data_IF_315624318884
#
_entry.id   IF_315624318884
#
_cell.length_a   1.000
_cell.length_b   1.000
_cell.length_c   1.000
_cell.angle_alpha   90.00
_cell.angle_beta   90.00
_cell.angle_gamma   90.00
#
_symmetry.space_group_name_H-M   'P 1'
#
loop_
_entity.id
_entity.type
_entity.pdbx_description
1 polymer ?
#
# COMPACT_ATOMS: atom_id res chain seq x y z
N UNK A 1 7.93 -15.23 -11.07
CA UNK A 1 6.93 -14.61 -10.98
C UNK A 1 7.28 -13.04 -9.76
N UNK A 2 7.40 -11.81 -9.85
CA UNK A 2 6.70 -10.98 -9.47
C UNK A 2 6.10 -11.22 -8.05
N UNK A 3 6.58 -11.06 -6.49
CA UNK A 3 5.59 -11.01 -5.75
C UNK A 3 5.07 -9.74 -5.09
N UNK A 4 3.62 -9.13 -5.20
CA UNK A 4 3.57 -7.86 -5.21
C UNK A 4 2.30 -8.03 -3.74
N UNK A 5 2.27 -7.47 -2.59
CA UNK A 5 2.03 -7.00 -1.94
C UNK A 5 0.42 -6.20 -2.32
N UNK A 6 -0.06 -5.76 -1.79
CA UNK A 6 -1.11 -4.69 -1.84
C UNK A 6 -2.08 -4.52 -0.15
N UNK A 7 -1.31 -3.71 0.92
CA UNK A 7 -1.38 -3.37 1.92
C UNK A 7 -2.55 -1.98 2.20
N UNK A 8 -3.56 -1.98 2.57
CA UNK A 8 -4.22 -1.03 2.69
C UNK A 8 -4.53 -1.24 4.48
N UNK A 9 -5.01 0.20 4.58
CA UNK A 9 -5.66 0.15 5.93
C UNK A 9 -6.87 0.68 5.68
N UNK A 10 -8.13 -0.33 6.34
CA UNK A 10 -9.21 -0.52 5.61
C UNK A 10 -9.62 -1.30 4.66
N UNK A 11 -10.73 -1.13 4.74
CA UNK A 11 -11.50 -1.89 3.55
C UNK A 11 -12.84 -1.09 2.48
N UNK A 12 -12.74 -1.72 1.55
CA UNK A 12 -13.82 -0.77 0.57
C UNK A 12 -14.72 -1.55 1.08
N UNK A 13 -15.72 -0.48 0.99
CA UNK A 13 -17.40 -0.66 1.38
C UNK A 13 -18.50 -0.84 0.09
N UNK A 14 -17.99 -0.09 -0.73
CA UNK A 14 -19.09 -0.51 -1.70
C UNK A 14 -18.94 -1.33 -2.74
N UNK A 15 -20.06 -1.89 -2.57
CA UNK A 15 -19.64 -3.20 -3.74
C UNK A 15 -19.19 -3.55 -5.25
N UNK A 16 -19.61 -2.44 -5.65
CA UNK A 16 -19.12 -1.66 -7.38
C UNK A 16 -17.50 -1.53 -7.16
N UNK A 17 -16.95 -1.33 -6.14
CA UNK A 17 -15.52 -0.48 -6.32
C UNK A 17 -15.36 -2.32 -5.70
N UNK A 18 -15.40 -3.06 -4.76
CA UNK A 18 -14.82 -4.80 -4.79
C UNK A 18 -15.18 -5.36 -5.61
N UNK A 19 -16.28 -5.17 -6.68
CA UNK A 19 -16.19 -6.21 -7.81
C UNK A 19 -15.29 -5.76 -9.22
N UNK A 20 -14.76 -4.17 -9.00
CA UNK A 20 -13.96 -3.57 -9.80
C UNK A 20 -12.51 -4.16 -9.43
N UNK A 21 -11.73 -4.19 -8.42
CA UNK A 21 -10.99 -4.44 -7.59
C UNK A 21 -10.65 -5.95 -7.66
N UNK A 22 -11.91 -6.87 -7.92
CA UNK A 22 -11.63 -8.09 -7.78
C UNK A 22 -11.16 -8.91 -9.05
N UNK A 23 -11.61 -7.64 -10.40
CA UNK A 23 -11.68 -8.04 -11.75
C UNK A 23 -10.26 -7.63 -12.00
N UNK A 24 -9.37 -6.68 -11.27
CA UNK A 24 -8.50 -6.33 -11.91
C UNK A 24 -7.52 -7.35 -11.05
N UNK A 25 -7.55 -7.59 -9.66
CA UNK A 25 -6.53 -8.85 -9.27
C UNK A 25 -6.31 -10.34 -10.51
N UNK A 26 -7.86 -10.50 -10.24
CA UNK A 26 -7.91 -11.73 -11.71
C UNK A 26 -6.54 -11.37 -12.98
N UNK A 27 -7.21 -10.22 -13.41
CA UNK A 27 -6.63 -9.89 -14.80
C UNK A 27 -4.84 -9.71 -14.39
N UNK A 28 -4.80 -9.33 -13.06
CA UNK A 28 -2.66 -9.25 -12.70
C UNK A 28 -2.08 -10.76 -12.63
N UNK A 29 -3.22 -11.68 -11.95
CA UNK A 29 -2.37 -13.01 -11.95
C UNK A 29 -1.65 -13.68 -12.65
N UNK A 30 -1.49 -13.01 -13.97
CA UNK A 30 -1.08 -13.78 -15.13
C UNK A 30 0.41 -12.69 -15.11
N UNK A 31 0.21 -12.18 -14.02
CA UNK A 31 1.76 -10.84 -14.61
C UNK A 31 2.75 -11.18 -13.43
N UNK A 32 1.48 -11.29 -12.07
CA UNK A 32 2.60 -11.53 -10.78
C UNK A 32 1.59 -11.78 -9.55
N UNK A 33 2.47 -12.64 -9.01
CA UNK A 33 1.45 -13.21 -7.65
C UNK A 33 1.01 -11.66 -7.05
N UNK A 34 -0.46 -11.65 -6.38
CA UNK A 34 -0.49 -10.10 -5.84
C UNK A 34 -1.31 -11.48 -4.80
N UNK A 35 -0.89 -10.06 -3.61
CA UNK A 35 -1.77 -10.65 -2.15
C UNK A 35 -2.51 -9.23 -1.70
N UNK A 36 -3.32 -9.34 -1.53
CA UNK A 36 -3.85 -8.67 -0.94
C UNK A 36 -4.19 -8.55 0.46
N UNK A 37 -3.77 -7.68 1.04
CA UNK A 37 -3.94 -7.27 2.85
C UNK A 37 -4.61 -6.46 3.35
N UNK A 38 -5.81 -6.58 3.78
CA UNK A 38 -6.40 -5.14 4.36
C UNK A 38 -6.61 -5.19 5.59
N UNK A 39 -5.91 -4.35 6.50
CA UNK A 39 -5.66 -4.02 7.52
C UNK A 39 -6.88 -3.16 8.39
N UNK A 40 -7.47 -3.46 9.57
CA UNK A 40 -8.58 -2.56 10.28
C UNK A 40 -8.12 -0.85 10.40
N UNK A 41 -8.42 -0.19 10.51
CA UNK A 41 -8.13 1.48 10.86
C UNK A 41 -8.23 1.16 12.04
N UNK A 42 -7.02 2.05 13.03
CA UNK A 42 -6.93 2.83 14.17
C UNK A 42 -8.61 3.37 14.13
N UNK A 43 -9.55 3.24 15.40
CA UNK A 43 -10.34 4.13 15.90
C UNK A 43 -9.98 5.56 16.63
N UNK A 44 -10.76 6.58 16.12
CA UNK A 44 -10.44 7.64 16.72
C UNK A 44 -11.69 8.61 16.79
N UNK A 45 -11.64 9.20 18.11
CA UNK A 45 -12.96 10.25 18.05
C UNK A 45 -13.26 11.01 17.20
N UNK A 46 -14.23 11.58 16.94
CA UNK A 46 -15.05 12.80 16.24
C UNK A 46 -13.74 13.66 15.98
N UNK A 47 -13.59 14.17 16.96
CA UNK A 47 -12.49 15.28 16.50
C UNK A 47 -10.73 14.69 17.51
N UNK A 48 -10.16 13.97 16.67
CA UNK A 48 -8.86 13.63 17.26
C UNK A 48 -7.85 14.67 17.40
N UNK A 49 -7.25 14.93 18.88
CA UNK A 49 -5.45 15.54 18.79
C UNK A 49 -4.86 15.28 17.95
N UNK A 50 -3.88 15.97 17.50
CA UNK A 50 -2.76 15.10 16.84
C UNK A 50 -2.05 14.30 17.34
N UNK A 51 -2.16 14.36 18.75
CA UNK A 51 -1.52 13.08 19.96
C UNK A 51 -1.58 11.90 19.28
N UNK A 52 -3.40 12.06 19.58
CA UNK A 52 -4.17 10.62 18.92
C UNK A 52 -4.19 10.40 17.63
N UNK A 53 -3.85 11.42 16.76
CA UNK A 53 -4.16 10.26 15.21
C UNK A 53 -2.39 10.41 14.90
N UNK A 54 -1.23 10.67 15.48
CA UNK A 54 0.11 10.36 15.71
C UNK A 54 0.52 8.94 16.45
N UNK A 55 -0.41 8.86 17.69
CA UNK A 55 -0.67 6.99 17.78
C UNK A 55 -1.13 6.40 17.33
N UNK A 56 -2.32 6.97 16.58
CA UNK A 56 -3.20 5.70 15.18
C UNK A 56 -2.28 5.26 14.68
N UNK A 57 -1.51 5.83 13.32
CA UNK A 57 -1.00 5.74 12.68
C UNK A 57 0.80 5.02 12.95
N UNK A 58 1.16 5.31 13.90
CA UNK A 58 1.91 4.47 14.51
C UNK A 58 2.08 3.03 15.00
N UNK A 59 0.08 2.94 15.30
CA UNK A 59 -0.18 1.51 15.57
C UNK A 59 -0.57 0.76 14.18
N UNK A 60 -0.88 1.42 13.52
CA UNK A 60 -0.94 1.26 11.94
C UNK A 60 0.54 0.54 11.13
N UNK A 61 1.13 1.59 11.14
CA UNK A 61 2.67 1.35 10.87
C UNK A 61 3.10 0.19 11.20
N UNK A 62 2.92 -0.42 12.71
CA UNK A 62 3.32 -1.40 13.33
C UNK A 62 2.58 -2.90 12.81
N UNK A 63 1.49 -2.72 12.38
CA UNK A 63 0.71 -3.52 11.71
C UNK A 63 0.39 -3.61 10.22
N UNK A 64 1.62 -2.90 9.50
CA UNK A 64 1.61 -2.84 8.01
C UNK A 64 3.22 -3.94 8.37
N UNK A 65 4.18 -3.52 9.18
CA UNK A 65 5.52 -3.95 9.21
C UNK A 65 4.99 -5.29 9.41
N UNK A 66 4.15 -5.90 10.14
CA UNK A 66 4.01 -7.26 10.97
C UNK A 66 3.52 -8.55 9.57
N UNK A 67 2.86 -7.29 8.12
CA UNK A 67 2.68 -8.03 7.15
C UNK A 67 3.79 -8.04 6.49
N UNK A 68 4.70 -7.25 6.03
CA UNK A 68 5.74 -7.35 5.17
C UNK A 68 6.82 -8.47 5.23
N UNK A 69 6.90 -8.79 3.82
CA UNK A 69 8.24 -10.25 3.73
C UNK A 69 9.35 -9.48 3.54
N UNK A 70 10.47 -10.12 4.52
CA UNK A 70 11.93 -10.32 4.69
C UNK A 70 11.99 -9.81 3.70
N UNK A 71 12.83 -8.18 3.71
CA UNK A 71 13.26 -7.75 2.26
C UNK A 71 12.67 -6.96 1.56
N UNK A 72 11.10 -7.00 1.47
CA UNK A 72 10.73 -6.36 0.79
C UNK A 72 10.63 -5.18 0.39
N UNK A 73 10.65 -4.59 -0.64
CA UNK A 73 10.60 -2.91 -1.03
C UNK A 73 9.45 -2.31 -1.45
N UNK A 74 9.36 -1.21 -0.33
CA UNK A 74 7.93 -0.22 0.26
C UNK A 74 8.21 0.61 -0.74
N UNK A 75 6.72 0.71 -1.26
CA UNK A 75 6.46 2.10 -1.88
C UNK A 75 4.86 2.37 -1.56
N UNK A 76 5.17 3.84 -1.02
CA UNK A 76 4.05 3.98 -0.68
C UNK A 76 2.86 5.15 -1.48
N UNK A 77 1.88 4.83 -1.74
CA UNK A 77 0.27 5.91 -2.42
C UNK A 77 -0.10 6.88 -1.62
N UNK A 78 0.74 7.97 -1.38
CA UNK A 78 0.96 9.07 -0.63
C UNK A 78 0.37 10.75 -1.18
N UNK A 79 -0.23 11.46 -1.39
CA UNK A 79 -0.60 12.49 -1.54
C UNK A 79 0.93 13.59 -1.84
N UNK A 80 1.37 13.74 -0.87
CA UNK A 80 2.52 14.01 -0.73
C UNK A 80 3.72 13.72 -2.05
N UNK A 81 3.83 12.41 -2.03
CA UNK A 81 4.27 11.37 -3.44
C UNK A 81 4.43 12.30 -4.50
N UNK A 82 5.51 11.70 -5.75
CA UNK A 82 5.84 11.66 -6.83
C UNK A 82 4.35 11.39 -7.83
N UNK A 83 3.79 12.21 -8.57
CA UNK A 83 2.92 11.51 -9.37
C UNK A 83 4.02 11.04 -10.62
N UNK A 84 3.41 9.99 -11.12
CA UNK A 84 3.85 8.66 -12.17
C UNK A 84 2.61 8.32 -12.97
N UNK A 85 2.96 8.41 -14.49
CA UNK A 85 2.76 8.16 -15.47
C UNK A 85 2.62 6.39 -14.83
N UNK A 86 1.91 5.58 -15.76
CA UNK A 86 1.90 4.45 -16.34
C UNK A 86 2.78 3.68 -16.47
N UNK A 87 3.42 4.00 -17.20
CA UNK A 87 4.58 4.05 -18.21
C UNK A 87 5.75 4.38 -17.48
N UNK A 88 5.68 5.67 -16.73
CA UNK A 88 7.02 5.41 -15.43
C UNK A 88 7.09 3.94 -14.86
N UNK A 89 5.70 3.94 -13.91
CA UNK A 89 5.61 3.14 -13.05
C UNK A 89 6.40 1.19 -13.29
N UNK A 90 5.60 1.28 -14.94
CA UNK A 90 6.29 0.06 -15.71
C UNK A 90 8.10 -0.03 -15.69
N UNK A 91 8.51 1.39 -16.11
CA UNK A 91 9.40 1.35 -16.07
C UNK A 91 10.50 1.11 -14.41
N UNK A 92 9.86 1.63 -13.51
CA UNK A 92 9.81 1.63 -12.07
C UNK A 92 9.96 -0.38 -11.39
N UNK A 93 8.80 -1.10 -11.93
CA UNK A 93 8.98 -1.89 -11.53
C UNK A 93 10.06 -3.07 -12.41
N UNK A 94 10.37 -2.75 -13.75
CA UNK A 94 11.14 -3.21 -14.65
C UNK A 94 12.91 -3.32 -13.92
N UNK A 95 12.91 -1.82 -13.87
CA UNK A 95 14.31 -1.87 -13.15
C UNK A 95 14.68 -2.49 -11.83
N UNK A 96 13.45 -2.46 -10.85
CA UNK A 96 13.35 -3.07 -9.65
C UNK A 96 13.86 -4.77 -9.74
N UNK A 97 12.92 -5.33 -10.61
CA UNK A 97 13.31 -6.61 -11.01
C UNK A 97 14.26 -7.38 -11.63
N UNK A 98 15.12 -6.26 -12.28
CA UNK A 98 15.89 -6.23 -12.84
C UNK A 98 17.42 -6.34 -12.17
N UNK A 99 17.31 -5.74 -10.80
CA UNK A 99 18.05 -5.70 -10.04
C UNK A 99 17.75 -6.78 -8.85
N UNK A 100 17.04 -7.60 -9.09
CA UNK A 100 16.93 -9.01 -8.59
C UNK A 100 16.13 -8.73 -7.17
N UNK A 101 15.37 -7.57 -7.01
CA UNK A 101 13.96 -7.95 -6.83
C UNK A 101 13.31 -8.70 -6.35
N UNK A 102 12.72 -9.29 -5.40
CA UNK A 102 11.80 -10.58 -5.35
C UNK A 102 10.53 -10.13 -5.03
N UNK A 103 10.29 -8.87 -3.93
CA UNK A 103 8.98 -9.16 -3.34
C UNK A 103 8.77 -7.24 -3.11
N UNK A 104 7.80 -6.71 -3.73
CA UNK A 104 7.52 -5.16 -3.59
C UNK A 104 5.96 -5.23 -2.74
N UNK A 105 5.96 -3.88 -2.03
CA UNK A 105 4.97 -4.26 -1.61
C UNK A 105 4.59 -3.09 -1.42
N UNK A 106 3.05 -2.50 -1.93
CA UNK A 106 2.33 -0.93 -2.50
C UNK A 106 1.44 -0.93 -0.78
N UNK A 107 1.69 0.36 -0.53
CA UNK A 107 0.95 0.99 0.79
C UNK A 107 -0.39 1.57 0.62
N UNK A 108 -1.28 1.54 0.89
CA UNK A 108 -2.60 2.51 0.81
C UNK A 108 -2.78 2.93 2.45
N UNK A 109 -3.03 3.84 3.01
CA UNK A 109 -3.10 4.53 4.21
C UNK A 109 -4.76 4.90 3.86
N UNK A 110 -5.07 4.96 5.71
CA UNK A 110 -6.30 4.96 6.01
C UNK A 110 -6.81 6.58 5.79
N UNK A 111 -7.68 7.23 6.37
CA UNK A 111 -8.53 8.28 6.46
C UNK A 111 -6.95 9.95 6.82
N UNK A 112 -6.32 9.30 7.58
CA UNK A 112 -5.10 10.21 7.98
C UNK A 112 -3.84 10.12 7.53
N UNK A 113 -3.55 9.28 6.12
CA UNK A 113 -2.45 8.21 5.63
C UNK A 113 -1.80 7.61 6.11
N UNK A 114 -0.27 7.64 5.92
CA UNK A 114 0.77 6.91 6.35
C UNK A 114 1.50 7.50 7.39
N UNK A 115 2.75 6.83 8.86
CA UNK A 115 2.94 7.21 9.75
C UNK A 115 4.18 7.75 8.76
N UNK A 116 5.21 8.57 9.20
CA UNK A 116 6.35 9.00 8.52
C UNK A 116 7.43 8.03 8.41
N UNK A 117 7.88 7.14 7.50
CA UNK A 117 8.81 6.13 7.57
C UNK A 117 9.83 5.99 6.60
N UNK A 118 10.73 5.50 6.00
CA UNK A 118 11.92 5.60 5.02
C UNK A 118 10.81 4.42 3.74
N UNK A 119 9.84 5.38 3.17
CA UNK A 119 9.34 4.66 1.92
C UNK A 119 9.53 5.16 0.68
N UNK A 120 9.51 4.66 -0.27
CA UNK A 120 9.20 5.59 -1.63
C UNK A 120 8.36 6.04 -1.52
N UNK A 121 8.24 6.93 -1.82
CA UNK A 121 6.56 7.87 -1.99
C UNK A 121 5.88 7.81 -3.83
N UNK A 122 4.57 6.90 -4.14
CA UNK A 122 4.37 7.56 -5.14
C UNK A 122 2.89 8.52 -4.84
N UNK A 123 2.65 9.34 -5.39
CA UNK A 123 1.38 9.93 -5.43
C UNK A 123 0.00 8.79 -5.98
N UNK A 124 -0.76 8.75 -4.56
CA UNK A 124 -2.25 8.11 -5.07
C UNK A 124 -3.20 8.94 -6.58
#
# INVERSE_FOLDING_TARGET
MLSVYLICVGKLKEKFYQDACAEYIKRLSAYCRLTLVELPEEKLPQTPSQGQIDQALAREAAAIRAKLAPGASLVALCVEGRMRSSEELSGLLSDWSSRGGSSLAFLIGGSYGLAPVSYTHLRA
#
